data_IF_355513067583
#
_entry.id   IF_355513067583
#
_cell.length_a   1.000
_cell.length_b   1.000
_cell.length_c   1.000
_cell.angle_alpha   90.00
_cell.angle_beta   90.00
_cell.angle_gamma   90.00
#
_symmetry.space_group_name_H-M   'P 1'
#
loop_
_entity.id
_entity.type
_entity.pdbx_description
1 polymer ?
#
# COMPACT_ATOMS: atom_id res chain seq x y z
N UNK A 1 49.60 32.82 18.37
CA UNK A 1 47.97 32.75 18.34
C UNK A 1 47.57 33.60 17.14
N UNK A 2 46.58 32.77 16.03
CA UNK A 2 46.12 33.71 15.19
C UNK A 2 45.32 34.80 15.46
N UNK A 3 45.70 35.90 14.29
CA UNK A 3 44.67 37.17 14.61
C UNK A 3 43.70 36.28 14.61
N UNK A 4 42.78 37.53 14.94
CA UNK A 4 41.22 37.48 14.97
C UNK A 4 40.21 37.09 13.46
N UNK A 5 40.99 38.15 12.68
CA UNK A 5 40.99 38.93 10.91
C UNK A 5 41.50 36.74 10.36
N UNK A 6 42.48 36.31 10.82
CA UNK A 6 42.63 34.82 10.02
C UNK A 6 41.82 34.21 10.70
N UNK A 7 41.18 33.83 12.16
CA UNK A 7 39.90 33.10 12.53
C UNK A 7 39.19 33.35 11.78
N UNK A 8 38.65 34.56 11.57
CA UNK A 8 37.11 35.11 10.68
C UNK A 8 37.65 34.53 8.79
N UNK A 9 38.72 34.84 8.40
CA UNK A 9 38.89 34.06 7.37
C UNK A 9 38.86 32.43 7.18
N UNK A 10 38.86 31.95 7.89
CA UNK A 10 39.33 30.02 7.98
C UNK A 10 37.79 29.75 8.69
N UNK A 11 36.83 30.74 8.84
CA UNK A 11 35.35 30.34 9.27
C UNK A 11 35.15 30.46 7.81
N UNK A 12 34.99 31.56 7.47
CA UNK A 12 34.05 32.39 5.95
C UNK A 12 34.34 30.54 5.07
N UNK A 13 35.56 30.22 4.86
CA UNK A 13 35.87 29.40 3.75
C UNK A 13 35.42 28.25 3.96
N UNK A 14 35.27 27.95 5.04
CA UNK A 14 34.45 26.28 5.73
C UNK A 14 32.95 26.76 5.44
N UNK A 15 32.26 28.01 5.03
CA UNK A 15 30.89 28.19 4.73
C UNK A 15 30.65 28.31 3.19
N UNK A 16 32.07 28.91 2.79
CA UNK A 16 32.08 28.79 1.10
C UNK A 16 31.64 27.37 0.69
N UNK A 17 32.16 26.70 1.49
CA UNK A 17 32.43 25.36 0.57
C UNK A 17 31.07 24.48 1.05
N UNK A 18 30.41 24.96 1.27
CA UNK A 18 29.01 24.18 1.48
C UNK A 18 28.47 24.16 0.17
N UNK A 19 27.71 22.92 -0.28
CA UNK A 19 26.93 22.57 -1.54
C UNK A 19 26.51 23.74 -2.13
N UNK A 20 25.49 24.30 -1.30
CA UNK A 20 24.74 25.49 -1.66
C UNK A 20 25.57 26.58 -2.28
N UNK A 21 26.04 26.72 -1.17
CA UNK A 21 27.23 27.74 -1.96
C UNK A 21 28.43 27.97 -2.90
N UNK A 22 28.48 26.86 -3.54
CA UNK A 22 29.52 26.25 -4.58
C UNK A 22 29.13 27.34 -5.80
N UNK A 23 27.54 27.90 -5.54
CA UNK A 23 27.21 28.49 -7.11
C UNK A 23 26.50 29.88 -6.30
N UNK A 24 26.74 31.02 -7.31
CA UNK A 24 26.35 32.28 -7.14
C UNK A 24 25.23 32.32 -6.97
N UNK A 25 24.12 33.00 -5.92
CA UNK A 25 23.26 32.88 -5.54
C UNK A 25 22.76 33.26 -7.11
N UNK A 26 22.82 34.21 -7.83
CA UNK A 26 21.94 35.08 -8.84
C UNK A 26 22.16 34.50 -10.14
N UNK A 27 23.55 33.96 -10.47
CA UNK A 27 23.41 33.22 -12.21
C UNK A 27 23.97 31.89 -12.22
N UNK A 28 23.89 31.38 -10.91
CA UNK A 28 24.54 29.90 -11.06
C UNK A 28 26.31 29.70 -11.08
N UNK A 29 27.01 30.94 -11.46
CA UNK A 29 28.27 30.86 -11.62
C UNK A 29 29.26 29.66 -10.92
N UNK A 30 30.04 28.85 -10.67
CA UNK A 30 30.59 28.12 -9.91
C UNK A 30 31.91 29.06 -9.31
N UNK A 31 31.85 28.71 -7.82
CA UNK A 31 32.82 28.88 -7.08
C UNK A 31 32.93 30.98 -7.04
N UNK A 32 32.05 31.45 -6.91
CA UNK A 32 31.55 32.71 -6.03
C UNK A 32 32.54 33.45 -5.14
N UNK A 33 33.84 34.20 -5.35
CA UNK A 33 34.86 34.51 -4.68
C UNK A 33 33.96 35.94 -3.86
N UNK A 34 32.93 36.58 -4.15
CA UNK A 34 32.38 37.56 -3.40
C UNK A 34 30.99 37.79 -2.74
N UNK A 35 31.06 38.37 -1.84
CA UNK A 35 29.46 37.63 -0.86
C UNK A 35 28.99 39.16 -0.40
N UNK A 36 27.92 38.83 -0.10
CA UNK A 36 26.80 40.36 0.06
C UNK A 36 27.04 39.91 1.81
N UNK A 37 27.58 40.15 3.03
CA UNK A 37 27.42 40.08 4.41
C UNK A 37 26.09 40.44 4.94
N UNK A 38 25.49 41.42 4.82
CA UNK A 38 24.16 42.50 5.32
C UNK A 38 22.97 40.76 4.47
N UNK A 39 23.13 40.82 3.21
CA UNK A 39 22.03 39.71 2.85
C UNK A 39 22.43 37.70 3.14
N UNK A 40 23.73 37.71 3.68
CA UNK A 40 24.13 36.18 3.95
C UNK A 40 24.34 35.61 2.43
N UNK A 41 24.95 36.13 1.76
CA UNK A 41 24.75 35.27 0.43
C UNK A 41 26.06 35.29 -0.68
N UNK A 42 26.81 34.46 -1.77
CA UNK A 42 28.11 34.23 -2.15
C UNK A 42 27.76 34.65 -3.39
N UNK A 43 28.61 35.26 -4.39
CA UNK A 43 28.09 35.46 -5.73
C UNK A 43 29.46 35.84 -6.27
N UNK A 44 29.56 35.55 -7.81
CA UNK A 44 30.48 35.80 -8.90
C UNK A 44 30.78 36.76 -8.74
N UNK A 45 32.09 37.68 -8.97
CA UNK A 45 32.86 38.52 -9.71
C UNK A 45 31.64 39.85 -10.11
N UNK A 46 31.36 39.43 -11.24
CA UNK A 46 30.00 39.90 -12.13
C UNK A 46 29.05 40.27 -11.50
N UNK A 47 28.39 39.61 -11.01
CA UNK A 47 27.24 40.01 -10.48
C UNK A 47 27.47 40.73 -9.21
N UNK A 48 28.23 40.75 -8.30
CA UNK A 48 29.16 41.83 -7.52
C UNK A 48 29.35 43.06 -7.84
N UNK A 49 29.51 42.63 -8.95
CA UNK A 49 29.67 44.48 -9.82
C UNK A 49 28.17 45.12 -9.89
N UNK A 50 27.09 44.33 -10.23
CA UNK A 50 25.66 44.70 -10.19
C UNK A 50 25.34 45.25 -9.10
N UNK A 51 25.96 44.47 -7.69
CA UNK A 51 25.16 44.67 -6.34
C UNK A 51 25.90 45.88 -6.00
N UNK A 52 27.07 46.56 -6.52
CA UNK A 52 27.76 47.63 -5.89
C UNK A 52 26.96 49.11 -6.81
N UNK A 53 26.30 48.49 -7.97
CA UNK A 53 25.27 49.46 -8.97
C UNK A 53 24.35 49.74 -8.36
N UNK A 54 23.13 48.81 -7.25
CA UNK A 54 22.08 48.88 -6.43
C UNK A 54 22.24 49.63 -5.40
N UNK A 55 23.47 49.92 -4.58
CA UNK A 55 23.60 50.43 -3.65
C UNK A 55 23.41 50.43 -2.07
N UNK A 56 24.48 50.59 -1.38
CA UNK A 56 25.13 50.08 -0.17
C UNK A 56 23.47 49.75 0.67
N UNK A 57 22.19 50.63 0.93
CA UNK A 57 21.44 50.29 1.68
C UNK A 57 20.86 48.78 1.30
N UNK A 58 20.51 48.44 0.75
CA UNK A 58 20.60 46.77 -0.25
C UNK A 58 21.20 46.01 0.18
N UNK A 59 22.25 46.26 -0.64
CA UNK A 59 23.85 45.03 -0.43
C UNK A 59 24.75 45.62 -0.10
N UNK A 60 25.79 44.91 1.23
CA UNK A 60 27.22 45.55 1.28
C UNK A 60 27.87 44.49 0.87
N UNK A 61 29.15 44.48 -0.09
CA UNK A 61 29.89 43.85 -1.11
C UNK A 61 31.70 43.51 -0.02
N UNK A 62 31.60 42.43 -0.02
CA UNK A 62 33.18 42.11 0.70
C UNK A 62 33.94 40.75 -0.44
N UNK A 63 35.25 41.06 -0.69
CA UNK A 63 35.76 40.06 -1.54
C UNK A 63 35.72 38.88 -0.51
N UNK A 64 35.79 37.60 -0.43
CA UNK A 64 35.95 36.28 0.41
C UNK A 64 37.32 36.08 0.82
N UNK A 65 38.11 36.77 0.30
CA UNK A 65 39.94 36.81 0.03
C UNK A 65 40.73 37.95 0.23
N UNK A 66 39.75 39.06 -0.52
CA UNK A 66 40.96 39.86 -0.32
C UNK A 66 40.71 41.09 0.64
N UNK A 67 39.50 40.48 1.28
CA UNK A 67 38.81 41.97 2.22
C UNK A 67 39.43 41.13 3.71
N UNK A 68 39.45 42.45 4.76
CA UNK A 68 38.92 41.98 5.89
C UNK A 68 37.71 41.67 6.68
N UNK A 69 37.61 40.33 6.86
CA UNK A 69 36.27 40.03 7.51
C UNK A 69 36.34 39.93 9.34
N UNK A 70 35.32 40.09 9.69
CA UNK A 70 34.72 40.51 11.27
C UNK A 70 33.85 38.92 11.55
N UNK A 71 34.21 38.19 12.41
CA UNK A 71 33.51 37.15 13.05
C UNK A 71 31.55 37.03 13.07
N UNK A 72 31.29 38.52 13.40
CA UNK A 72 29.81 38.79 13.30
C UNK A 72 29.17 38.85 11.75
N UNK A 73 30.08 38.92 10.94
CA UNK A 73 29.86 38.63 9.29
C UNK A 73 29.48 37.27 9.12
N UNK A 74 30.36 36.74 9.48
CA UNK A 74 30.49 35.62 8.89
C UNK A 74 29.14 34.67 10.02
N UNK A 75 29.31 35.01 11.15
CA UNK A 75 27.85 33.96 11.48
C UNK A 75 26.88 34.36 10.85
N UNK A 76 26.36 35.44 10.24
CA UNK A 76 25.37 36.12 9.39
C UNK A 76 25.88 34.91 8.23
N UNK A 77 26.52 35.04 7.37
CA UNK A 77 27.02 33.88 6.40
C UNK A 77 26.73 32.33 7.00
N UNK A 78 27.13 31.94 7.75
CA UNK A 78 26.90 30.96 8.31
C UNK A 78 25.26 30.56 9.03
N UNK A 79 24.36 31.32 9.50
CA UNK A 79 23.02 31.07 9.71
C UNK A 79 22.35 31.32 7.98
N UNK A 80 22.63 31.67 7.11
CA UNK A 80 21.61 32.48 6.01
C UNK A 80 22.24 31.49 5.03
N UNK A 81 23.30 31.87 4.06
CA UNK A 81 24.03 31.10 2.83
C UNK A 81 22.95 31.08 1.77
N UNK A 82 23.68 30.77 0.88
CA UNK A 82 22.60 30.71 -0.47
C UNK A 82 21.37 30.26 -1.02
N UNK A 83 21.04 29.45 -0.06
CA UNK A 83 19.72 28.03 -0.32
C UNK A 83 18.57 28.80 0.48
N UNK A 84 19.28 29.53 2.01
CA UNK A 84 17.85 29.68 2.55
C UNK A 84 17.81 31.72 1.88
N UNK A 85 18.97 32.10 1.26
CA UNK A 85 18.71 33.56 0.85
C UNK A 85 17.71 33.34 -0.51
N UNK A 86 17.88 32.04 -1.50
CA UNK A 86 16.83 32.17 -2.39
C UNK A 86 15.76 31.83 -2.14
N UNK A 87 15.84 30.89 -1.03
CA UNK A 87 13.99 30.39 -0.23
C UNK A 87 13.43 31.54 0.10
N UNK A 88 13.97 32.76 0.34
CA UNK A 88 13.14 34.18 0.75
C UNK A 88 13.34 34.87 -0.53
N UNK A 89 14.09 35.04 -0.98
CA UNK A 89 14.49 36.06 -2.10
C UNK A 89 13.93 35.65 -3.75
N UNK A 90 13.81 34.57 -3.44
CA UNK A 90 13.15 33.80 -5.16
C UNK A 90 11.67 32.96 -4.63
N UNK A 91 11.55 32.86 -3.41
CA UNK A 91 10.49 32.05 -2.85
C UNK A 91 9.01 32.38 -4.09
N UNK A 92 9.10 33.23 -5.30
CA UNK A 92 7.49 33.59 -5.92
C UNK A 92 8.75 33.25 -7.18
N UNK A 93 9.57 32.71 -7.70
CA UNK A 93 10.26 33.01 -8.65
C UNK A 93 9.93 31.60 -9.71
N UNK A 94 9.81 31.73 -10.80
CA UNK A 94 9.69 30.69 -11.69
C UNK A 94 11.10 30.40 -11.68
N UNK A 95 11.83 29.07 -11.72
CA UNK A 95 13.10 28.68 -11.59
C UNK A 95 13.82 28.66 -13.35
N UNK A 96 13.10 28.99 -14.42
CA UNK A 96 13.08 29.16 -15.66
C UNK A 96 13.37 30.66 -15.88
N UNK A 97 13.26 31.30 -14.89
CA UNK A 97 13.71 32.53 -15.95
C UNK A 97 14.59 33.18 -14.65
N UNK A 98 15.46 32.31 -14.08
CA UNK A 98 16.87 32.56 -12.70
C UNK A 98 17.95 32.62 -14.27
N UNK A 99 18.83 33.66 -14.76
CA UNK A 99 19.94 33.76 -15.08
C UNK A 99 21.01 32.93 -15.04
N UNK A 100 20.98 32.14 -16.43
CA UNK A 100 21.91 30.88 -16.39
C UNK A 100 23.65 31.69 -16.85
N UNK A 101 24.85 30.81 -15.92
CA UNK A 101 26.03 31.41 -15.84
C UNK A 101 26.51 32.13 -17.47
N UNK A 102 26.07 31.97 -18.37
CA UNK A 102 26.26 32.53 -19.43
C UNK A 102 25.77 33.55 -20.14
N UNK A 103 24.37 33.93 -19.39
CA UNK A 103 23.37 34.95 -19.30
C UNK A 103 24.51 36.21 -19.27
N UNK A 104 24.12 37.22 -20.30
CA UNK A 104 24.40 38.93 -20.75
C UNK A 104 24.53 39.42 -19.05
N UNK A 105 25.21 40.44 -19.02
CA UNK A 105 25.34 41.55 -18.06
C UNK A 105 23.80 42.01 -18.05
N UNK A 106 23.15 42.63 -19.21
CA UNK A 106 22.03 43.31 -18.79
C UNK A 106 20.74 42.17 -18.27
N UNK A 107 20.88 40.82 -18.83
CA UNK A 107 19.86 39.88 -18.19
C UNK A 107 20.56 39.75 -16.43
N UNK A 108 21.94 39.59 -16.33
CA UNK A 108 22.40 39.38 -14.98
C UNK A 108 21.56 40.63 -14.17
N UNK A 109 21.81 42.16 -14.20
CA UNK A 109 21.17 43.57 -14.08
C UNK A 109 19.70 43.08 -13.41
N UNK A 110 19.08 43.29 -15.06
CA UNK A 110 17.68 43.27 -14.96
C UNK A 110 17.19 42.12 -13.49
N UNK A 111 17.65 40.81 -13.49
CA UNK A 111 17.47 39.86 -12.17
C UNK A 111 17.75 39.75 -10.93
N UNK A 112 18.83 40.65 -11.22
CA UNK A 112 19.41 41.20 -9.59
C UNK A 112 18.73 42.46 -8.57
N UNK A 113 18.28 43.12 -9.99
CA UNK A 113 17.78 44.29 -9.60
C UNK A 113 15.78 44.06 -9.25
N UNK A 114 15.21 43.08 -9.74
CA UNK A 114 13.94 42.73 -9.52
C UNK A 114 14.15 41.59 -8.24
N UNK A 115 15.14 41.06 -7.71
CA UNK A 115 14.95 40.41 -6.88
C UNK A 115 15.31 40.99 -5.60
N UNK A 116 16.08 42.06 -5.11
CA UNK A 116 17.03 42.87 -4.30
C UNK A 116 16.24 44.56 -4.39
N UNK A 117 16.08 44.72 -5.14
CA UNK A 117 15.80 46.03 -5.50
C UNK A 117 14.34 46.23 -5.35
N UNK A 118 13.59 45.41 -6.06
CA UNK A 118 12.11 45.55 -6.29
C UNK A 118 11.03 44.40 -5.18
N UNK A 119 12.22 43.45 -4.80
CA UNK A 119 11.41 42.49 -3.87
C UNK A 119 10.57 41.50 -4.96
N UNK A 120 10.62 41.48 -6.13
CA UNK A 120 9.12 40.99 -6.76
C UNK A 120 9.23 39.74 -6.58
N UNK A 121 10.13 38.83 -5.86
CA UNK A 121 9.65 37.60 -5.58
C UNK A 121 9.76 36.92 -4.23
N UNK A 122 10.11 37.83 -3.16
CA UNK A 122 10.34 38.07 -1.87
C UNK A 122 9.43 37.15 -1.31
N UNK A 123 9.28 35.81 -0.48
CA UNK A 123 8.44 35.65 0.08
C UNK A 123 7.92 36.00 1.34
N UNK A 124 6.33 36.19 1.72
CA UNK A 124 6.26 36.67 3.25
C UNK A 124 6.57 35.54 4.15
N UNK A 125 6.81 35.32 5.12
CA UNK A 125 7.30 34.75 6.41
C UNK A 125 6.36 34.08 7.21
N UNK A 126 4.98 35.03 6.92
CA UNK A 126 3.37 34.83 7.87
C UNK A 126 2.86 33.73 6.38
N UNK A 127 3.13 33.83 5.12
CA UNK A 127 2.12 32.84 4.47
C UNK A 127 2.84 31.63 4.72
N UNK A 128 4.59 31.33 5.10
CA UNK A 128 5.14 30.23 4.58
C UNK A 128 4.93 29.89 6.17
N UNK A 129 4.93 29.98 7.17
CA UNK A 129 4.43 30.05 8.63
C UNK A 129 2.75 29.29 8.45
N UNK A 130 1.56 30.31 7.96
CA UNK A 130 0.22 29.26 7.32
C UNK A 130 0.68 28.09 6.90
N UNK A 131 1.16 28.19 5.49
CA UNK A 131 1.20 26.62 4.83
C UNK A 131 2.02 25.24 5.64
N UNK A 132 2.94 25.76 6.26
CA UNK A 132 3.28 24.64 7.35
C UNK A 132 2.60 24.45 8.22
N UNK A 133 1.62 25.30 8.81
CA UNK A 133 0.69 25.04 9.93
C UNK A 133 -0.28 24.00 9.35
N UNK A 134 -0.83 24.49 8.10
CA UNK A 134 -1.87 23.71 7.23
C UNK A 134 -1.39 22.17 7.37
N UNK A 135 -0.25 22.37 6.70
CA UNK A 135 0.54 21.22 6.10
C UNK A 135 0.84 20.02 7.30
N UNK A 136 0.78 20.55 8.84
CA UNK A 136 1.43 19.72 9.91
C UNK A 136 -0.27 19.69 10.38
N UNK A 137 -1.49 20.12 10.24
CA UNK A 137 -2.57 20.04 10.74
C UNK A 137 -3.18 18.47 9.87
N UNK A 138 -2.98 18.95 8.61
CA UNK A 138 -3.34 17.65 7.15
C UNK A 138 -2.33 16.31 8.00
N UNK A 139 -1.27 16.31 7.91
CA UNK A 139 -0.74 15.41 8.80
C UNK A 139 -1.30 14.88 10.03
N UNK A 140 -1.57 15.31 10.62
CA UNK A 140 -2.03 15.45 11.99
C UNK A 140 -3.39 14.72 11.94
N UNK A 141 -4.92 15.18 11.02
CA UNK A 141 -5.96 14.50 10.32
C UNK A 141 -5.18 13.21 10.07
N UNK A 142 -4.17 13.02 9.10
CA UNK A 142 -4.40 11.89 8.17
C UNK A 142 -3.98 10.54 9.04
N UNK A 143 -2.87 11.18 10.30
CA UNK A 143 -2.56 10.12 11.68
C UNK A 143 -3.62 9.65 12.38
N UNK A 144 -4.79 10.91 12.38
CA UNK A 144 -5.92 10.58 13.42
C UNK A 144 -6.59 9.51 12.84
N UNK A 145 -7.22 9.66 11.51
CA UNK A 145 -7.71 8.59 10.69
C UNK A 145 -6.85 7.17 10.15
N UNK A 146 -5.61 7.19 10.27
CA UNK A 146 -5.22 6.05 10.17
C UNK A 146 -4.93 5.52 11.49
N UNK A 147 -5.25 5.79 12.97
CA UNK A 147 -5.44 5.85 14.24
C UNK A 147 -6.98 4.89 14.10
N UNK A 148 -7.67 5.49 13.93
CA UNK A 148 -9.14 5.54 13.95
C UNK A 148 -9.70 3.96 12.94
N UNK A 149 -8.87 3.87 11.96
CA UNK A 149 -8.86 2.93 11.03
C UNK A 149 -8.51 1.20 11.36
N UNK A 150 -7.31 2.02 12.23
CA UNK A 150 -6.57 0.90 12.85
C UNK A 150 -7.58 -0.06 14.15
N UNK A 151 -7.93 1.55 14.77
CA UNK A 151 -9.06 0.62 15.95
C UNK A 151 -10.35 0.31 15.66
N UNK A 152 -10.59 0.53 14.42
CA UNK A 152 -12.02 -0.08 13.93
C UNK A 152 -11.97 -1.62 13.49
N UNK A 153 -10.19 -1.44 12.49
CA UNK A 153 -10.63 -2.78 12.13
C UNK A 153 -10.01 -3.99 13.09
N UNK A 154 -9.02 -3.00 14.33
CA UNK A 154 -9.15 -4.83 15.28
C UNK A 154 -10.24 -4.70 16.34
N UNK A 155 -11.44 -3.82 16.48
CA UNK A 155 -12.56 -4.07 17.07
C UNK A 155 -13.48 -5.07 15.78
N UNK A 156 -13.47 -4.87 14.58
CA UNK A 156 -13.80 -5.58 13.28
C UNK A 156 -13.59 -7.39 13.57
N UNK A 157 -11.80 -7.33 13.99
CA UNK A 157 -11.24 -8.91 13.85
C UNK A 157 -11.61 -9.24 15.46
N UNK A 158 -11.77 -8.50 16.39
CA UNK A 158 -12.68 -9.29 17.93
C UNK A 158 -14.13 -9.36 17.92
N UNK A 159 -15.18 -8.49 16.74
CA UNK A 159 -16.25 -9.08 16.46
C UNK A 159 -16.31 -10.26 15.63
N UNK A 160 -15.64 -11.03 14.47
CA UNK A 160 -15.20 -11.58 13.75
C UNK A 160 -14.63 -11.65 13.20
N UNK A 161 -13.65 -13.06 14.02
CA UNK A 161 -12.57 -13.96 14.31
C UNK A 161 -12.44 -15.01 12.67
N UNK A 162 -11.40 -14.29 12.38
CA UNK A 162 -11.06 -14.90 10.89
C UNK A 162 -9.75 -16.16 10.94
N UNK A 163 -8.62 -15.62 11.66
CA UNK A 163 -7.35 -16.33 12.03
C UNK A 163 -7.33 -16.78 13.22
N UNK A 164 -6.61 -17.96 12.57
CA UNK A 164 -5.74 -18.44 13.88
C UNK A 164 -5.22 -17.61 15.15
N UNK A 165 -4.68 -16.18 14.71
CA UNK A 165 -4.38 -15.44 15.76
C UNK A 165 -5.55 -14.49 16.40
N UNK A 166 -6.59 -14.37 15.60
CA UNK A 166 -8.02 -13.76 15.97
C UNK A 166 -8.43 -14.51 17.28
N UNK A 167 -8.36 -15.73 16.79
CA UNK A 167 -8.22 -16.62 17.97
C UNK A 167 -7.70 -16.74 19.30
N UNK A 168 -6.37 -16.88 18.70
CA UNK A 168 -5.70 -16.44 19.75
C UNK A 168 -5.38 -15.56 20.44
N UNK A 169 -5.95 -14.37 20.21
CA UNK A 169 -6.41 -12.93 21.35
C UNK A 169 -7.38 -13.38 21.75
N UNK A 170 -8.47 -14.10 20.94
CA UNK A 170 -9.89 -14.25 22.09
C UNK A 170 -9.47 -14.99 23.13
N UNK A 171 -9.11 -16.49 23.26
CA UNK A 171 -8.64 -17.43 23.96
C UNK A 171 -7.80 -16.83 25.22
N UNK A 172 -6.70 -15.73 24.96
CA UNK A 172 -5.63 -14.97 26.01
C UNK A 172 -6.56 -13.65 26.54
N UNK A 173 -7.52 -13.38 25.75
CA UNK A 173 -8.33 -12.81 26.55
C UNK A 173 -9.56 -13.44 27.97
N UNK A 174 -10.18 -14.50 27.29
CA UNK A 174 -10.87 -14.99 28.12
C UNK A 174 -10.24 -15.76 29.16
N UNK A 175 -8.51 -16.23 28.70
CA UNK A 175 -7.77 -16.32 30.24
C UNK A 175 -7.72 -15.21 31.35
N UNK A 176 -7.32 -14.04 30.56
CA UNK A 176 -6.96 -12.98 31.65
C UNK A 176 -8.35 -12.67 32.50
N UNK A 177 -9.00 -12.77 31.99
CA UNK A 177 -10.49 -12.57 32.67
C UNK A 177 -11.11 -13.29 33.77
N UNK A 178 -10.62 -14.93 32.90
CA UNK A 178 -10.56 -15.84 34.64
C UNK A 178 -10.16 -15.77 35.50
N UNK A 179 -8.44 -15.45 35.19
CA UNK A 179 -7.23 -15.18 36.53
C UNK A 179 -7.82 -14.10 37.31
N UNK A 180 -8.33 -12.99 36.21
CA UNK A 180 -8.91 -11.57 37.34
C UNK A 180 -9.90 -11.97 38.23
N UNK A 181 -10.90 -12.87 37.70
CA UNK A 181 -12.22 -13.13 38.09
C UNK A 181 -11.70 -14.00 39.39
N UNK A 182 -10.95 -14.92 39.00
CA UNK A 182 -10.70 -16.10 40.19
C UNK A 182 -10.14 -14.84 41.55
N UNK A 183 -9.05 -14.44 41.18
CA UNK A 183 -8.28 -13.39 42.38
C UNK A 183 -9.20 -12.74 42.93
N UNK A 184 -10.02 -12.22 42.25
CA UNK A 184 -11.46 -11.25 42.88
C UNK A 184 -12.23 -12.05 43.80
N UNK A 185 -12.49 -13.32 43.45
CA UNK A 185 -13.19 -14.05 44.27
C UNK A 185 -12.53 -14.60 45.35
N UNK A 186 -10.63 -14.91 45.52
CA UNK A 186 -10.18 -15.48 46.47
C UNK A 186 -10.20 -14.12 47.28
N UNK A 187 -9.44 -12.92 46.75
CA UNK A 187 -9.07 -11.58 47.53
C UNK A 187 -11.01 -10.84 48.54
N UNK A 188 -12.02 -11.21 47.97
CA UNK A 188 -12.79 -10.91 48.65
C UNK A 188 -13.72 -11.85 49.90
N UNK A 189 -12.38 -12.87 50.93
CA UNK A 189 -12.69 -13.39 51.72
C UNK A 189 -13.93 -14.37 52.22
N UNK A 190 -14.83 -14.57 51.35
CA UNK A 190 -16.05 -15.37 51.54
C UNK A 190 -15.75 -16.77 51.93
N UNK A 191 -16.70 -17.34 52.81
CA UNK A 191 -16.82 -18.30 53.29
C UNK A 191 -16.74 -19.33 52.48
N UNK A 192 -16.23 -20.66 52.79
CA UNK A 192 -15.92 -21.79 51.51
C UNK A 192 -16.89 -22.09 51.03
N UNK A 193 -18.08 -22.20 51.56
CA UNK A 193 -19.08 -22.75 50.56
C UNK A 193 -19.54 -21.80 49.36
N UNK A 194 -19.70 -20.41 49.66
CA UNK A 194 -19.98 -19.63 48.84
C UNK A 194 -18.72 -18.97 47.81
N UNK A 195 -17.21 -19.19 48.45
CA UNK A 195 -16.19 -19.24 47.12
C UNK A 195 -16.38 -20.24 46.34
N UNK A 196 -17.01 -21.20 46.98
CA UNK A 196 -17.11 -22.54 45.56
C UNK A 196 -18.51 -22.68 45.15
N UNK A 197 -18.79 -21.64 45.39
CA UNK A 197 -20.54 -21.71 44.40
C UNK A 197 -20.14 -20.34 43.31
N UNK A 198 -19.40 -19.29 44.08
CA UNK A 198 -19.00 -18.54 43.24
C UNK A 198 -17.96 -19.07 41.64
N UNK A 199 -17.04 -19.97 42.05
CA UNK A 199 -16.24 -20.22 41.45
C UNK A 199 -16.64 -21.46 40.30
N UNK A 200 -17.95 -21.96 40.79
CA UNK A 200 -18.29 -23.46 40.12
C UNK A 200 -19.35 -22.05 39.45
N UNK A 201 -20.09 -21.22 39.58
CA UNK A 201 -20.86 -20.09 38.50
C UNK A 201 -19.63 -19.31 37.72
N UNK A 202 -18.40 -18.93 37.36
CA UNK A 202 -17.10 -18.46 37.08
C UNK A 202 -17.07 -19.84 36.02
N UNK A 203 -16.66 -20.90 36.35
CA UNK A 203 -16.22 -22.45 35.55
C UNK A 203 -17.54 -22.33 34.34
N UNK A 204 -19.47 -22.24 34.84
CA UNK A 204 -20.04 -22.52 33.69
C UNK A 204 -20.13 -21.05 33.03
N UNK A 205 -19.73 -19.97 33.54
CA UNK A 205 -19.26 -18.70 32.06
C UNK A 205 -18.29 -18.98 31.54
N UNK A 206 -16.80 -19.27 31.62
CA UNK A 206 -15.74 -19.49 30.80
C UNK A 206 -16.54 -21.34 29.52
N UNK A 207 -17.04 -21.95 30.56
CA UNK A 207 -17.68 -22.99 29.47
C UNK A 207 -18.28 -22.27 28.71
N UNK A 208 -19.01 -21.14 28.64
CA UNK A 208 -20.55 -20.87 27.84
C UNK A 208 -19.56 -19.98 26.65
N UNK A 209 -18.82 -19.42 27.06
CA UNK A 209 -17.88 -18.49 26.53
C UNK A 209 -16.70 -19.35 25.55
N UNK A 210 -16.01 -20.22 25.99
CA UNK A 210 -15.32 -21.14 25.10
C UNK A 210 -16.25 -22.14 23.69
N UNK A 211 -17.73 -22.25 24.25
CA UNK A 211 -18.50 -22.66 22.87
C UNK A 211 -19.19 -21.85 22.48
N UNK A 212 -18.88 -20.26 22.46
CA UNK A 212 -19.16 -19.63 22.00
C UNK A 212 -18.08 -19.52 20.63
N UNK A 213 -16.48 -19.51 21.31
CA UNK A 213 -15.49 -19.13 20.31
C UNK A 213 -15.46 -20.02 19.64
N UNK A 214 -16.08 -21.60 19.91
CA UNK A 214 -15.63 -22.68 19.18
C UNK A 214 -16.92 -22.71 17.73
N UNK A 215 -18.06 -22.26 18.09
CA UNK A 215 -19.15 -21.95 17.12
C UNK A 215 -18.79 -20.86 16.16
N UNK A 216 -17.76 -19.08 16.52
CA UNK A 216 -17.30 -18.61 16.00
C UNK A 216 -16.11 -19.75 14.96
N UNK A 217 -15.41 -20.44 15.37
CA UNK A 217 -14.20 -21.05 14.65
C UNK A 217 -14.81 -22.28 13.95
N UNK A 218 -16.04 -22.52 13.72
CA UNK A 218 -16.82 -23.26 12.97
C UNK A 218 -17.14 -22.44 11.60
N UNK A 219 -17.94 -21.35 12.44
CA UNK A 219 -18.22 -20.48 11.20
C UNK A 219 -16.76 -19.75 10.12
N UNK A 220 -15.87 -18.96 10.76
CA UNK A 220 -14.92 -18.97 10.09
C UNK A 220 -14.48 -20.14 9.24
N UNK A 221 -14.14 -20.76 9.25
CA UNK A 221 -13.72 -21.98 8.80
C UNK A 221 -14.60 -22.59 7.66
N UNK A 222 -15.57 -22.24 7.93
CA UNK A 222 -16.42 -22.42 6.78
C UNK A 222 -16.30 -21.17 5.68
N UNK A 223 -16.90 -19.91 6.48
CA UNK A 223 -16.26 -18.80 5.42
C UNK A 223 -15.17 -18.62 4.52
N UNK A 224 -13.99 -18.71 5.37
CA UNK A 224 -12.62 -19.01 4.92
C UNK A 224 -12.62 -20.36 3.82
N UNK A 225 -13.34 -20.92 3.73
CA UNK A 225 -12.89 -21.97 2.67
C UNK A 225 -13.99 -21.42 1.15
N UNK A 226 -15.14 -21.15 1.64
CA UNK A 226 -16.19 -20.24 0.79
C UNK A 226 -15.32 -19.08 0.02
N UNK A 227 -14.43 -18.70 0.88
CA UNK A 227 -13.47 -17.25 0.63
C UNK A 227 -12.43 -17.68 -0.61
N UNK A 228 -11.53 -19.15 0.09
CA UNK A 228 -10.81 -19.53 -0.85
C UNK A 228 -11.22 -20.13 -2.23
N UNK A 229 -12.39 -21.02 -2.22
CA UNK A 229 -12.70 -21.41 -3.33
C UNK A 229 -13.34 -20.15 -4.52
N UNK A 230 -13.92 -18.96 -3.86
CA UNK A 230 -14.16 -17.88 -4.59
C UNK A 230 -12.96 -16.87 -5.24
N UNK A 231 -12.11 -17.38 -4.68
CA UNK A 231 -10.74 -16.66 -5.09
C UNK A 231 -9.83 -16.91 -5.83
N UNK A 232 -10.25 -19.02 -5.79
CA UNK A 232 -9.14 -19.60 -6.17
C UNK A 232 -10.37 -20.03 -7.63
N UNK A 233 -10.86 -20.03 -8.09
CA UNK A 233 -12.40 -19.77 -9.07
C UNK A 233 -12.24 -18.35 -9.96
N UNK A 234 -11.59 -17.16 -9.11
CA UNK A 234 -11.31 -15.92 -10.15
C UNK A 234 -9.79 -16.03 -10.61
N UNK A 235 -9.07 -16.48 -9.41
CA UNK A 235 -7.64 -16.66 -10.72
C UNK A 235 -7.33 -17.19 -11.30
N UNK A 236 -8.57 -18.25 -11.44
CA UNK A 236 -8.58 -19.60 -12.83
C UNK A 236 -9.54 -18.33 -14.45
N UNK A 237 -9.99 -17.62 -13.95
CA UNK A 237 -10.31 -16.53 -14.97
C UNK A 237 -9.56 -15.47 -15.11
N UNK A 238 -8.76 -15.38 -14.72
CA UNK A 238 -7.84 -13.85 -15.02
C UNK A 238 -7.55 -13.72 -16.58
N UNK A 239 -7.65 -12.72 -17.06
CA UNK A 239 -6.77 -12.43 -18.48
C UNK A 239 -5.22 -12.48 -18.11
N UNK A 240 -4.78 -13.00 -18.84
CA UNK A 240 -3.36 -13.42 -18.85
C UNK A 240 -2.59 -11.85 -19.22
N UNK A 241 -1.61 -11.48 -18.63
CA UNK A 241 -0.64 -10.17 -19.22
C UNK A 241 0.48 -10.45 -20.13
N UNK A 242 0.08 -9.75 -21.50
CA UNK A 242 1.18 -9.77 -22.79
C UNK A 242 2.16 -8.91 -22.91
N UNK A 243 3.14 -9.02 -22.58
CA UNK A 243 4.11 -8.09 -22.98
C UNK A 243 4.04 -7.69 -24.50
N UNK A 244 3.52 -6.63 -24.88
CA UNK A 244 4.21 -6.28 -26.36
C UNK A 244 5.24 -5.86 -27.11
N UNK A 245 5.57 -5.53 -28.17
CA UNK A 245 6.97 -5.29 -28.45
C UNK A 245 7.59 -3.81 -28.24
N UNK A 246 6.54 -3.20 -27.96
CA UNK A 246 6.33 -1.68 -27.55
C UNK A 246 6.85 -1.44 -26.15
N UNK A 247 6.55 -2.74 -25.33
CA UNK A 247 6.92 -2.86 -23.81
C UNK A 247 5.37 -2.34 -22.96
N UNK A 248 4.40 -2.03 -24.11
CA UNK A 248 3.15 -2.24 -23.70
C UNK A 248 3.18 -3.55 -23.00
N UNK A 249 1.44 -3.53 -22.09
CA UNK A 249 1.20 -4.51 -21.39
C UNK A 249 -0.53 -4.91 -21.88
N UNK A 250 -0.62 -5.72 -22.58
CA UNK A 250 -2.03 -6.24 -22.82
C UNK A 250 -2.73 -7.29 -22.30
N UNK A 251 -4.02 -7.18 -21.73
CA UNK A 251 -4.92 -8.10 -20.94
C UNK A 251 -5.41 -9.04 -21.90
N UNK A 252 -5.29 -10.41 -22.21
CA UNK A 252 -5.91 -11.19 -22.82
C UNK A 252 -6.26 -12.46 -22.56
N UNK A 253 -8.29 -12.67 -22.99
CA UNK A 253 -8.47 -14.07 -22.25
C UNK A 253 -8.41 -15.08 -23.38
N UNK A 254 -7.60 -16.19 -22.96
CA UNK A 254 -7.15 -17.48 -23.50
C UNK A 254 -8.42 -18.26 -23.57
N UNK A 255 -8.55 -19.00 -24.47
CA UNK A 255 -10.04 -20.18 -24.49
C UNK A 255 -10.05 -20.95 -22.80
N UNK A 256 -8.77 -20.77 -22.64
CA UNK A 256 -8.61 -21.71 -21.07
C UNK A 256 -9.54 -20.39 -20.22
N UNK A 257 -8.69 -19.58 -19.71
CA UNK A 257 -9.32 -18.22 -18.79
C UNK A 257 -10.73 -17.85 -19.43
N UNK A 258 -11.23 -17.95 -20.37
CA UNK A 258 -12.39 -18.19 -20.45
C UNK A 258 -13.58 -19.24 -20.34
N UNK A 259 -13.10 -20.16 -20.24
CA UNK A 259 -13.90 -21.60 -20.37
C UNK A 259 -13.53 -21.42 -18.59
N UNK A 260 -12.61 -21.61 -18.21
CA UNK A 260 -12.37 -20.98 -16.69
C UNK A 260 -13.94 -19.86 -15.87
N UNK A 261 -14.16 -18.56 -16.61
CA UNK A 261 -14.54 -17.84 -16.33
C UNK A 261 -16.35 -18.15 -16.59
N UNK A 262 -16.53 -18.98 -17.74
CA UNK A 262 -17.85 -19.74 -17.87
C UNK A 262 -17.70 -21.11 -16.43
N UNK A 263 -17.06 -21.76 -16.19
CA UNK A 263 -17.76 -22.80 -15.31
C UNK A 263 -17.18 -21.73 -13.77
N UNK A 264 -16.97 -21.06 -13.19
CA UNK A 264 -17.06 -19.87 -12.24
C UNK A 264 -18.64 -19.42 -12.30
N UNK A 265 -18.97 -18.80 -13.32
CA UNK A 265 -20.55 -18.36 -13.03
C UNK A 265 -21.46 -19.60 -13.15
N UNK A 266 -21.13 -20.74 -13.59
CA UNK A 266 -21.78 -21.96 -13.31
C UNK A 266 -21.97 -21.95 -12.31
N UNK A 267 -21.01 -22.33 -11.43
CA UNK A 267 -20.44 -22.45 -9.48
C UNK A 267 -21.09 -21.44 -9.47
N UNK A 268 -21.30 -19.97 -9.26
CA UNK A 268 -21.86 -18.92 -8.65
C UNK A 268 -23.57 -19.12 -8.97
N UNK A 269 -23.74 -19.84 -10.06
CA UNK A 269 -25.21 -19.61 -9.94
C UNK A 269 -25.55 -20.78 -9.32
N UNK A 270 -25.01 -21.98 -8.77
CA UNK A 270 -25.39 -23.44 -8.95
C UNK A 270 -25.48 -22.96 -6.98
N UNK A 271 -24.79 -21.62 -6.29
CA UNK A 271 -24.83 -21.58 -5.01
C UNK A 271 -25.89 -20.41 -4.76
N UNK A 272 -26.32 -19.42 -5.57
CA UNK A 272 -26.72 -18.27 -5.47
C UNK A 272 -28.38 -18.86 -4.80
N UNK A 273 -28.76 -17.94 -3.61
CA UNK A 273 -30.14 -18.32 -3.13
C UNK A 273 -30.63 -17.97 -3.23
N UNK A 274 -32.33 -18.08 -3.25
CA UNK A 274 -33.62 -17.42 -4.06
C UNK A 274 -33.75 -16.93 -5.38
N UNK A 275 -33.27 -18.58 -5.83
CA UNK A 275 -33.62 -18.38 -7.57
C UNK A 275 -35.50 -18.75 -7.39
N UNK A 276 -36.16 -18.19 -8.50
CA UNK A 276 -37.14 -19.27 -9.44
C UNK A 276 -36.79 -20.02 -9.30
N UNK A 277 -38.44 -21.42 -9.50
CA UNK A 277 -37.56 -22.89 -10.12
C UNK A 277 -37.38 -22.47 -11.63
N UNK A 278 -37.88 -21.87 -12.45
CA UNK A 278 -37.60 -21.30 -13.83
C UNK A 278 -36.61 -21.35 -13.82
N UNK A 279 -35.34 -19.98 -13.35
CA UNK A 279 -34.14 -19.92 -13.23
C UNK A 279 -33.34 -20.88 -12.85
N UNK A 280 -33.46 -21.48 -11.65
CA UNK A 280 -32.90 -22.83 -10.98
C UNK A 280 -32.95 -24.26 -11.82
N UNK A 281 -34.41 -24.33 -12.81
CA UNK A 281 -33.79 -25.75 -13.40
C UNK A 281 -33.01 -24.82 -14.97
N UNK A 282 -33.08 -23.40 -15.42
CA UNK A 282 -31.99 -23.27 -16.65
C UNK A 282 -30.14 -23.54 -15.68
N UNK A 283 -30.07 -22.97 -14.72
CA UNK A 283 -28.56 -23.44 -14.21
C UNK A 283 -28.15 -24.79 -14.32
N UNK A 284 -28.96 -25.65 -13.61
CA UNK A 284 -29.17 -26.94 -13.60
C UNK A 284 -29.02 -27.79 -15.12
N UNK A 285 -29.40 -26.91 -16.18
CA UNK A 285 -29.79 -27.15 -17.54
C UNK A 285 -27.90 -27.19 -17.90
N UNK A 286 -27.75 -26.05 -17.71
CA UNK A 286 -26.59 -25.16 -18.49
C UNK A 286 -25.19 -26.00 -17.74
N UNK A 287 -25.34 -26.06 -16.03
CA UNK A 287 -24.43 -27.10 -15.73
C UNK A 287 -24.50 -28.68 -16.51
N UNK A 288 -25.54 -29.34 -16.59
CA UNK A 288 -25.55 -30.80 -17.08
C UNK A 288 -24.96 -31.05 -18.55
N UNK A 289 -25.47 -29.52 -19.26
CA UNK A 289 -24.53 -29.71 -20.73
C UNK A 289 -23.16 -29.93 -20.69
N UNK A 290 -22.58 -28.34 -20.23
CA UNK A 290 -21.53 -27.92 -19.42
C UNK A 290 -20.27 -29.72 -19.24
N UNK A 291 -20.77 -30.46 -18.08
CA UNK A 291 -20.19 -31.50 -17.68
C UNK A 291 -20.39 -32.89 -18.90
N UNK A 292 -21.77 -32.61 -19.44
CA UNK A 292 -21.75 -33.57 -20.40
C UNK A 292 -20.70 -34.05 -21.89
N UNK A 293 -20.12 -32.34 -21.77
CA UNK A 293 -18.95 -32.79 -22.80
C UNK A 293 -17.28 -33.91 -22.56
N UNK A 294 -18.00 -33.90 -21.20
CA UNK A 294 -16.69 -35.20 -21.25
C UNK A 294 -17.52 -36.45 -19.89
N UNK A 295 -17.38 -37.51 -20.52
CA UNK A 295 -18.19 -39.26 -20.03
C UNK A 295 -17.14 -40.01 -19.11
N UNK A 296 -17.25 -39.89 -17.58
CA UNK A 296 -17.01 -40.52 -16.75
C UNK A 296 -17.79 -40.59 -15.45
N UNK A 297 -17.45 -41.29 -14.79
CA UNK A 297 -18.23 -41.85 -13.08
C UNK A 297 -18.26 -39.96 -12.72
N UNK A 298 -17.61 -39.15 -12.37
CA UNK A 298 -17.90 -37.91 -11.74
C UNK A 298 -18.69 -36.92 -12.92
N UNK A 299 -18.70 -37.33 -13.83
CA UNK A 299 -19.83 -36.20 -14.67
C UNK A 299 -21.09 -37.28 -15.05
N UNK A 300 -21.53 -38.27 -14.80
CA UNK A 300 -22.33 -38.87 -14.88
C UNK A 300 -23.37 -38.77 -13.11
N UNK A 301 -22.45 -38.91 -12.52
CA UNK A 301 -23.09 -38.62 -10.87
C UNK A 301 -23.42 -37.31 -10.56
N UNK A 302 -23.12 -36.16 -11.04
CA UNK A 302 -23.37 -34.96 -11.13
C UNK A 302 -24.82 -34.80 -11.91
N UNK A 303 -24.72 -35.64 -13.50
CA UNK A 303 -25.80 -35.44 -13.91
C UNK A 303 -26.87 -36.54 -13.49
N UNK A 304 -26.83 -37.45 -12.78
CA UNK A 304 -28.05 -38.08 -12.04
C UNK A 304 -28.41 -37.04 -10.91
N UNK A 305 -27.75 -36.58 -10.34
CA UNK A 305 -28.27 -35.66 -9.07
C UNK A 305 -28.79 -34.23 -9.50
N UNK A 306 -28.39 -33.63 -10.43
CA UNK A 306 -29.04 -32.40 -11.30
C UNK A 306 -30.65 -32.93 -11.72
N UNK A 307 -30.53 -34.39 -12.38
CA UNK A 307 -31.76 -34.78 -12.88
C UNK A 307 -32.82 -35.34 -11.48
N UNK A 308 -32.13 -35.34 -10.94
CA UNK A 308 -32.95 -35.56 -9.47
C UNK A 308 -33.39 -34.58 -8.60
N UNK A 309 -32.83 -33.54 -8.73
CA UNK A 309 -33.11 -32.46 -8.56
C UNK A 309 -33.93 -31.63 -9.24
N UNK A 310 -34.11 -31.53 -10.41
CA UNK A 310 -35.00 -31.05 -11.62
C UNK A 310 -36.53 -31.59 -11.24
N UNK A 311 -36.13 -33.16 -11.11
CA UNK A 311 -37.72 -34.10 -10.81
C UNK A 311 -38.11 -33.85 -9.99
N UNK A 312 -37.60 -33.20 -8.25
CA UNK A 312 -37.91 -32.64 -7.28
C UNK A 312 -38.86 -31.57 -6.76
N UNK A 313 -37.97 -30.66 -7.97
CA UNK A 313 -38.58 -29.06 -8.43
C UNK A 313 -39.72 -28.95 -9.10
N UNK A 314 -39.67 -29.99 -10.19
CA UNK A 314 -41.13 -29.79 -10.52
C UNK A 314 -42.43 -30.69 -10.03
N UNK A 315 -42.34 -31.28 -8.86
CA UNK A 315 -42.70 -31.91 -8.14
C UNK A 315 -43.27 -30.73 -6.85
N UNK A 316 -42.52 -29.41 -6.47
CA UNK A 316 -43.10 -29.00 -6.21
C UNK A 316 -42.93 -29.14 -4.59
N UNK A 317 -41.17 -29.28 -4.42
CA UNK A 317 -40.53 -30.18 -3.21
C UNK A 317 -40.22 -28.05 -2.85
N UNK A 318 -39.87 -28.50 -1.32
CA UNK A 318 -39.35 -27.45 -0.27
C UNK A 318 -38.14 -27.27 -0.45
N UNK A 319 -37.21 -25.79 -0.60
CA UNK A 319 -36.09 -25.88 -0.26
C UNK A 319 -35.32 -26.28 0.43
N UNK A 320 -35.58 -26.47 1.50
CA UNK A 320 -35.04 -26.96 2.59
C UNK A 320 -35.07 -28.18 2.83
N UNK A 321 -35.76 -28.89 1.55
CA UNK A 321 -35.65 -30.47 2.05
C UNK A 321 -34.43 -30.86 0.45
N UNK A 322 -34.03 -30.36 0.22
CA UNK A 322 -33.00 -29.87 -1.06
C UNK A 322 -31.61 -29.65 -1.32
N UNK A 323 -31.72 -29.12 0.53
CA UNK A 323 -30.20 -28.08 0.90
C UNK A 323 -29.30 -29.29 0.67
N UNK A 324 -29.06 -30.60 1.18
CA UNK A 324 -28.39 -31.61 0.75
C UNK A 324 -28.04 -32.52 -0.46
N UNK A 325 -29.37 -32.30 -1.59
CA UNK A 325 -28.53 -32.62 -2.44
C UNK A 325 -27.86 -31.50 -3.20
N UNK A 326 -28.23 -30.07 -3.14
CA UNK A 326 -27.65 -28.60 -3.53
C UNK A 326 -26.70 -28.65 -3.27
N UNK A 327 -26.14 -29.15 -1.77
CA UNK A 327 -24.67 -29.31 -1.59
C UNK A 327 -23.58 -29.98 -1.93
N UNK A 328 -24.41 -31.41 -2.54
CA UNK A 328 -23.31 -32.36 -2.92
C UNK A 328 -23.36 -31.74 -4.51
N UNK A 329 -24.20 -31.64 -5.61
CA UNK A 329 -23.98 -30.71 -6.64
C UNK A 329 -22.98 -29.86 -6.48
N UNK A 330 -23.16 -29.17 -5.86
CA UNK A 330 -21.78 -28.27 -5.95
C UNK A 330 -20.29 -28.27 -5.66
N UNK A 331 -20.69 -29.37 -4.45
CA UNK A 331 -19.14 -29.99 -4.27
C UNK A 331 -18.59 -30.62 -5.37
N UNK A 332 -19.76 -31.47 -5.86
CA UNK A 332 -19.28 -32.26 -6.97
C UNK A 332 -18.56 -31.35 -8.64
N UNK A 333 -19.85 -30.40 -9.01
CA UNK A 333 -19.25 -29.18 -9.60
C UNK A 333 -17.66 -28.63 -9.35
N UNK A 334 -17.86 -28.33 -8.02
CA UNK A 334 -16.18 -28.23 -7.80
C UNK A 334 -15.17 -28.85 -8.05
N UNK A 335 -15.47 -29.99 -7.98
CA UNK A 335 -14.26 -31.15 -8.24
C UNK A 335 -14.26 -31.25 -9.45
N UNK A 336 -15.04 -31.11 -10.74
CA UNK A 336 -15.10 -30.87 -11.76
C UNK A 336 -14.32 -29.98 -12.58
N UNK A 337 -14.86 -28.86 -11.90
CA UNK A 337 -13.89 -27.40 -12.15
C UNK A 337 -12.30 -27.86 -11.50
N UNK A 338 -11.86 -28.08 -9.96
CA UNK A 338 -10.31 -28.17 -10.23
C UNK A 338 -9.82 -29.32 -10.34
N UNK A 339 -10.01 -30.11 -11.90
CA UNK A 339 -9.73 -31.38 -12.20
C UNK A 339 -9.05 -30.64 -13.64
N UNK A 340 -7.72 -30.70 -14.09
CA UNK A 340 -7.10 -30.13 -15.34
C UNK A 340 -8.06 -30.90 -16.52
N UNK A 341 -8.06 -31.91 -16.28
CA UNK A 341 -9.03 -32.21 -17.85
C UNK A 341 -9.65 -31.74 -18.51
N UNK A 342 -10.90 -31.17 -17.74
CA UNK A 342 -11.59 -30.64 -17.94
C UNK A 342 -11.86 -28.94 -17.66
N UNK A 343 -10.89 -28.22 -16.82
CA UNK A 343 -10.52 -27.04 -16.45
C UNK A 343 -9.21 -26.73 -16.79
N UNK A 344 -8.31 -26.38 -17.77
CA UNK A 344 -6.95 -26.08 -17.79
C UNK A 344 -6.04 -25.59 -17.46
N UNK A 345 -6.95 -24.54 -16.08
CA UNK A 345 -5.95 -23.48 -15.86
C UNK A 345 -6.57 -24.15 -14.17
N UNK A 346 -6.79 -25.49 -13.66
CA UNK A 346 -6.55 -25.24 -12.51
C UNK A 346 -5.50 -26.28 -12.44
N UNK A 347 -4.38 -26.60 -13.31
CA UNK A 347 -3.38 -27.18 -13.15
C UNK A 347 -2.36 -25.83 -12.36
N UNK A 348 -2.55 -25.09 -12.34
CA UNK A 348 -1.71 -23.92 -11.23
C UNK A 348 -2.43 -23.91 -9.97
N UNK A 349 -2.99 -24.76 -9.57
CA UNK A 349 -3.91 -25.13 -8.34
C UNK A 349 -3.48 -26.73 -7.68
N UNK A 350 -3.00 -27.01 -8.46
CA UNK A 350 -3.29 -28.67 -7.91
C UNK A 350 -1.27 -28.67 -7.08
N UNK A 351 -1.81 -29.32 -5.47
CA UNK A 351 -0.70 -29.03 -5.14
C UNK A 351 0.36 -30.76 -5.41
N UNK A 352 1.34 -30.18 -5.74
CA UNK A 352 2.55 -31.21 -6.44
C UNK A 352 2.91 -31.90 -5.16
N UNK A 353 3.18 -32.90 -4.58
CA UNK A 353 3.59 -33.54 -4.11
C UNK A 353 4.82 -33.23 -3.78
N UNK A 354 5.32 -32.90 -2.33
CA UNK A 354 7.03 -32.20 -2.32
C UNK A 354 8.04 -33.43 -2.83
N UNK A 355 7.65 -34.41 -2.61
CA UNK A 355 8.61 -35.88 -3.65
C UNK A 355 8.93 -35.26 -4.87
N UNK A 356 8.17 -35.34 -5.64
CA UNK A 356 8.12 -34.83 -6.84
C UNK A 356 8.56 -33.36 -7.45
N UNK A 357 8.59 -32.67 -6.11
CA UNK A 357 9.41 -31.00 -6.43
C UNK A 357 10.90 -31.31 -6.44
N UNK A 358 11.31 -32.37 -5.67
CA UNK A 358 13.06 -32.20 -5.69
C UNK A 358 13.43 -33.76 -6.55
N UNK A 359 13.25 -34.18 -7.28
CA UNK A 359 13.63 -34.65 -8.28
C UNK A 359 14.54 -34.48 -9.60
N UNK A 360 15.55 -33.93 -9.34
CA UNK A 360 16.61 -33.59 -10.25
C UNK A 360 16.27 -33.33 -12.06
N UNK A 361 15.20 -34.19 -12.67
CA UNK A 361 15.03 -34.04 -13.70
C UNK A 361 13.33 -34.05 -14.10
N UNK A 362 12.81 -33.11 -13.08
CA UNK A 362 11.44 -32.45 -13.69
C UNK A 362 11.40 -31.14 -13.44
N UNK A 363 12.45 -30.52 -14.18
CA UNK A 363 11.46 -29.01 -13.92
C UNK A 363 10.43 -28.95 -14.99
N UNK A 364 9.74 -27.91 -13.74
CA UNK A 364 7.96 -27.33 -14.64
C UNK A 364 8.10 -26.81 -15.61
N UNK A 365 7.96 -27.44 -17.40
CA UNK A 365 7.35 -26.68 -18.34
C UNK A 365 6.60 -25.12 -17.87
N UNK A 366 7.66 -24.63 -17.71
CA UNK A 366 7.20 -22.97 -18.03
C UNK A 366 7.08 -22.46 -18.90
N UNK A 367 6.46 -21.85 -19.47
CA UNK A 367 5.26 -21.23 -20.49
C UNK A 367 7.02 -19.92 -21.58
N UNK A 368 7.77 -20.28 -21.60
CA UNK A 368 9.19 -19.47 -22.23
C UNK A 368 9.89 -20.76 -22.78
N UNK A 369 10.03 -21.82 -22.61
CA UNK A 369 10.83 -22.30 -23.91
C UNK A 369 10.16 -23.49 -25.04
N UNK A 370 8.98 -22.65 -25.35
CA UNK A 370 8.30 -22.79 -27.17
C UNK A 370 8.34 -21.67 -27.65
N UNK A 371 9.56 -21.37 -28.06
CA UNK A 371 10.37 -20.75 -29.16
C UNK A 371 12.07 -20.95 -29.02
N UNK A 372 12.30 -21.74 -29.96
CA UNK A 372 13.70 -22.70 -30.58
C UNK A 372 13.43 -23.85 -31.22
N UNK A 373 12.82 -24.20 -32.27
CA UNK A 373 13.23 -24.63 -33.31
C UNK A 373 12.43 -25.76 -33.78
N UNK A 374 12.28 -24.52 -35.06
CA UNK A 374 11.78 -24.67 -36.78
C UNK A 374 12.69 -23.31 -37.38
N UNK A 375 14.19 -23.67 -38.06
CA UNK A 375 14.71 -23.10 -38.91
C UNK A 375 16.06 -24.45 -38.98
N UNK A 376 15.84 -25.37 -40.15
CA UNK A 376 16.51 -26.60 -40.19
C UNK A 376 15.42 -27.21 -41.43
#
# INVERSE_FOLDING_TARGET
>A
MASEADKARAALEKVQRKECNRFCADCGTKDPGWASFNLGLFMCIDCSGIHRSIGTHITKIKSCSLDTWKMEWVKVMKAVGNDRANAVWEARLDPSKKPQPDATMGQRESFIRSKYERALWKGDPREAAARKAEDAARADDERAAEEEEKHSAEIQRRMHPRSTEDFEILYNELENWRAHETRRIEEAGLPERERLEALAQLLHKETKLLQTIDRLKIGATKENRERRIARMLELMSEPKKWEMSDGETAQVHTPFSTRAKELQELYSGLNLPMLTVDERLDVLLHVKWTVKEFDCLLTREVVDLIDREADLLNRGRSEKSLEGLRRRISNLFLQFIETPEFNPEAARFQKVPRDLSTRPSVRPVTDSMIRLGKTG
#
